data_IF_987948449036
#
_entry.id   IF_987948449036
#
_cell.length_a   1.000
_cell.length_b   1.000
_cell.length_c   1.000
_cell.angle_alpha   90.00
_cell.angle_beta   90.00
_cell.angle_gamma   90.00
#
_symmetry.space_group_name_H-M   'P 1'
#
loop_
_entity.id
_entity.type
_entity.pdbx_description
1 polymer ?
#
# COMPACT_ATOMS: atom_id res chain seq x y z
N UNK A 1 12.48 16.05 1.11
CA UNK A 1 11.87 15.62 -0.60
C UNK A 1 11.70 16.54 -1.16
N UNK A 2 12.44 16.97 -2.65
CA UNK A 2 12.02 17.40 -3.41
C UNK A 2 10.86 17.88 -4.00
N UNK A 3 10.52 19.69 -3.53
CA UNK A 3 9.31 20.52 -3.88
C UNK A 3 9.28 20.70 -5.03
N UNK A 4 9.48 20.01 -5.87
CA UNK A 4 9.94 20.29 -7.19
C UNK A 4 9.41 19.48 -8.37
N UNK A 5 8.44 19.03 -7.72
CA UNK A 5 7.16 17.75 -8.97
C UNK A 5 6.48 18.49 -10.14
N UNK A 6 6.19 19.98 -9.73
CA UNK A 6 5.52 20.67 -10.60
C UNK A 6 6.30 21.87 -11.04
N UNK A 7 7.08 22.42 -12.30
CA UNK A 7 7.26 23.47 -12.35
C UNK A 7 6.25 24.25 -13.38
N UNK A 8 5.34 23.66 -14.00
CA UNK A 8 4.03 24.45 -15.22
C UNK A 8 2.95 23.77 -14.64
N UNK A 9 1.50 24.17 -14.94
CA UNK A 9 0.73 24.01 -14.34
C UNK A 9 0.37 22.81 -15.35
N UNK A 10 -0.29 21.95 -14.83
CA UNK A 10 -0.82 21.21 -16.34
C UNK A 10 -2.44 20.99 -16.83
N UNK A 11 -2.99 22.00 -16.41
CA UNK A 11 -4.20 22.36 -17.11
C UNK A 11 -3.85 23.91 -18.29
N UNK A 12 -2.85 24.56 -18.18
CA UNK A 12 -2.68 26.10 -18.74
C UNK A 12 -1.10 25.82 -19.67
N UNK A 13 -0.25 25.14 -18.91
CA UNK A 13 1.20 25.26 -18.87
C UNK A 13 1.85 26.20 -18.62
N UNK A 14 1.56 27.62 -18.23
CA UNK A 14 2.11 28.36 -17.37
C UNK A 14 3.20 28.07 -15.94
N UNK A 15 4.01 28.71 -15.89
CA UNK A 15 4.61 28.36 -15.22
C UNK A 15 3.82 29.00 -13.88
N UNK A 16 4.39 27.68 -12.53
CA UNK A 16 3.79 27.98 -11.34
C UNK A 16 4.35 28.77 -10.75
N UNK A 17 3.26 29.45 -9.67
CA UNK A 17 4.16 30.26 -8.50
C UNK A 17 3.91 29.57 -7.30
N UNK A 18 4.60 30.03 -6.35
CA UNK A 18 4.36 29.67 -4.21
C UNK A 18 3.16 31.00 -4.09
N UNK A 19 2.14 30.59 -3.37
CA UNK A 19 1.13 31.32 -2.56
C UNK A 19 0.55 30.65 -1.74
N UNK A 20 -0.20 31.06 -0.91
CA UNK A 20 -0.73 30.72 0.41
C UNK A 20 -2.13 30.49 0.03
N UNK A 21 -2.45 29.41 0.23
CA UNK A 21 -3.89 28.94 0.38
C UNK A 21 -4.11 27.57 1.04
N UNK A 22 -5.22 28.20 1.42
CA UNK A 22 -5.74 27.23 2.62
C UNK A 22 -4.53 27.18 4.34
N UNK A 23 -4.12 28.21 4.21
CA UNK A 23 -3.44 28.19 5.75
C UNK A 23 -1.84 27.70 5.37
N UNK A 24 -1.53 26.91 4.21
CA UNK A 24 -0.14 26.69 3.31
C UNK A 24 0.29 27.36 2.07
N UNK A 25 1.68 27.01 2.61
CA UNK A 25 2.73 27.75 1.16
C UNK A 25 2.18 26.73 -0.52
N UNK A 26 1.55 26.93 -1.12
CA UNK A 26 1.29 25.54 -2.04
C UNK A 26 1.74 26.19 -3.73
N UNK A 27 1.79 25.37 -4.45
CA UNK A 27 2.09 25.97 -5.80
C UNK A 27 0.68 26.46 -6.50
N UNK A 28 0.58 27.60 -7.19
CA UNK A 28 -0.52 28.09 -7.75
C UNK A 28 0.13 28.57 -9.78
N UNK A 29 -1.37 28.41 -9.90
CA UNK A 29 -0.97 28.78 -11.58
C UNK A 29 -1.71 30.34 -11.55
N UNK A 30 -0.66 31.60 -12.01
CA UNK A 30 -1.56 33.18 -12.17
C UNK A 30 -2.88 32.77 -13.03
N UNK A 31 -2.10 31.91 -14.21
CA UNK A 31 -3.27 32.36 -15.12
C UNK A 31 -5.04 31.92 -14.88
N UNK A 32 -4.78 30.28 -14.76
CA UNK A 32 -5.71 29.50 -14.54
C UNK A 32 -6.36 29.64 -13.17
N UNK A 33 -5.80 29.73 -12.49
CA UNK A 33 -5.63 29.39 -10.65
C UNK A 33 -5.89 28.17 -10.40
N UNK A 34 -5.55 27.17 -11.15
CA UNK A 34 -4.80 25.82 -11.02
C UNK A 34 -4.02 25.64 -9.29
N UNK A 35 -4.67 25.20 -8.31
CA UNK A 35 -3.68 24.59 -7.12
C UNK A 35 -3.39 23.39 -7.09
N UNK A 36 -2.03 23.21 -6.46
CA UNK A 36 -1.62 21.90 -6.28
C UNK A 36 -1.89 21.81 -4.75
N UNK A 37 -2.70 20.89 -4.46
CA UNK A 37 -3.08 20.86 -3.01
C UNK A 37 -2.08 19.55 -2.08
N UNK A 38 -1.68 19.21 -3.06
CA UNK A 38 -0.95 17.82 -2.66
C UNK A 38 -1.46 16.95 -1.76
N UNK A 39 -2.63 16.54 -1.85
CA UNK A 39 -3.26 15.36 -1.61
C UNK A 39 -2.64 14.22 -1.68
N UNK A 40 -3.08 13.67 -0.33
CA UNK A 40 -2.12 12.26 -0.56
C UNK A 40 -2.46 11.44 -1.50
N UNK A 41 -2.04 10.32 -1.71
CA UNK A 41 -2.21 9.53 -3.04
C UNK A 41 -3.37 7.93 -2.53
N UNK A 42 -4.54 7.80 -2.44
CA UNK A 42 -4.89 6.36 -2.30
C UNK A 42 -4.35 5.34 -2.56
N UNK A 43 -3.68 4.08 -1.71
CA UNK A 43 -3.67 3.30 -2.11
C UNK A 43 -3.96 1.85 -0.98
N UNK A 44 -4.42 0.69 -1.48
CA UNK A 44 -5.18 -0.39 -0.69
C UNK A 44 -3.98 -1.19 -0.81
N UNK A 45 -4.04 -1.85 0.51
CA UNK A 45 -3.57 -3.33 0.93
C UNK A 45 -4.18 -4.43 1.73
N UNK A 46 -3.78 -5.41 1.52
CA UNK A 46 -4.60 -7.00 2.00
C UNK A 46 -3.52 -7.61 2.61
N UNK A 47 -4.05 -7.86 3.80
CA UNK A 47 -3.25 -8.64 4.70
C UNK A 47 -4.23 -9.81 3.96
N UNK A 48 -3.35 -10.85 3.21
CA UNK A 48 -4.31 -12.36 2.53
C UNK A 48 -3.85 -13.48 3.37
N UNK A 49 -5.14 -13.79 3.97
CA UNK A 49 -5.03 -14.84 4.91
C UNK A 49 -5.52 -16.30 4.23
N UNK A 50 -4.43 -17.46 4.49
CA UNK A 50 -4.65 -18.76 3.65
C UNK A 50 -4.02 -19.56 4.56
N UNK A 51 -5.05 -20.44 5.39
CA UNK A 51 -4.81 -21.94 6.67
C UNK A 51 -3.79 -21.73 7.37
N UNK A 52 -4.24 -20.14 7.98
CA UNK A 52 -3.08 -20.13 9.44
C UNK A 52 -1.95 -19.07 8.65
N UNK A 53 -1.78 -18.90 7.80
CA UNK A 53 -0.78 -17.95 6.97
C UNK A 53 -1.13 -16.82 6.42
N UNK A 54 0.11 -15.70 6.19
CA UNK A 54 -0.49 -14.41 5.39
C UNK A 54 0.61 -14.84 4.15
N UNK A 55 0.17 -14.21 3.48
CA UNK A 55 0.93 -14.72 1.97
C UNK A 55 1.61 -12.84 1.67
N UNK A 56 3.21 -13.13 1.79
CA UNK A 56 3.71 -11.77 1.55
C UNK A 56 4.41 -12.32 0.03
N UNK A 57 4.48 -10.70 -0.76
CA UNK A 57 4.92 -11.17 -1.49
C UNK A 57 6.11 -10.04 -2.05
N UNK A 58 7.00 -10.59 -3.26
CA UNK A 58 8.66 -9.74 -3.66
C UNK A 58 8.15 -8.92 -4.72
N UNK A 59 8.64 -7.84 -4.43
CA UNK A 59 8.44 -6.83 -6.16
C UNK A 59 10.03 -7.26 -6.86
N UNK A 60 9.38 -6.83 -7.85
CA UNK A 60 10.79 -7.32 -8.63
C UNK A 60 11.49 -6.04 -8.55
N UNK A 61 12.92 -6.01 -8.79
CA UNK A 61 13.84 -4.97 -8.17
C UNK A 61 14.18 -4.53 -6.52
N UNK A 62 13.83 -5.47 -5.77
CA UNK A 62 13.80 -4.86 -4.29
C UNK A 62 14.66 -5.87 -3.58
N UNK A 63 15.51 -5.42 -2.73
CA UNK A 63 16.13 -6.34 -2.12
C UNK A 63 15.33 -8.11 -2.01
N UNK A 64 16.36 -9.24 -2.10
CA UNK A 64 16.22 -10.17 -1.64
C UNK A 64 15.10 -10.49 -0.46
N UNK A 65 15.34 -9.89 0.22
CA UNK A 65 14.27 -10.36 2.08
C UNK A 65 13.11 -9.19 1.73
N UNK A 66 12.77 -8.63 0.83
CA UNK A 66 12.05 -7.21 0.69
C UNK A 66 10.53 -8.08 0.59
N UNK A 67 10.02 -8.76 1.65
CA UNK A 67 8.53 -9.38 1.26
C UNK A 67 6.97 -8.22 2.18
N UNK A 68 6.37 -7.67 0.80
CA UNK A 68 5.28 -6.90 2.06
C UNK A 68 4.11 -7.71 1.60
N UNK A 69 3.18 -6.90 2.13
CA UNK A 69 2.05 -7.19 1.75
C UNK A 69 1.10 -6.81 0.06
N UNK A 70 0.22 -7.64 -0.56
CA UNK A 70 -0.35 -7.09 -1.32
C UNK A 70 -1.03 -5.50 -1.55
N UNK A 71 -0.28 -5.03 -2.09
CA UNK A 71 -0.69 -3.45 -2.19
C UNK A 71 -0.82 -2.59 -3.55
N UNK A 72 -1.64 -1.81 -3.64
CA UNK A 72 -1.55 -1.33 -5.02
C UNK A 72 -2.10 -0.22 -5.48
N UNK A 73 -2.30 0.66 -5.95
CA UNK A 73 -3.00 2.13 -6.36
C UNK A 73 -4.74 1.45 -6.36
N UNK A 74 -5.11 3.20 -5.72
CA UNK A 74 -6.67 3.12 -5.81
C UNK A 74 -7.01 3.84 -7.07
N UNK A 75 -8.07 2.93 -7.62
CA UNK A 75 -8.89 3.34 -9.37
C UNK A 75 -9.35 4.68 -8.99
N UNK A 76 -9.59 5.09 -9.87
CA UNK A 76 -10.19 6.55 -10.28
C UNK A 76 -11.80 6.02 -10.75
N UNK A 77 -12.34 6.53 -9.69
CA UNK A 77 -14.08 5.65 -9.33
C UNK A 77 -14.16 4.68 -7.97
N UNK A 78 -13.10 4.41 -8.17
CA UNK A 78 -12.85 2.70 -7.67
C UNK A 78 -13.59 2.62 -6.39
N UNK A 79 -14.15 1.61 -5.58
CA UNK A 79 -14.17 1.10 -4.51
C UNK A 79 -13.50 0.53 -3.45
N UNK A 80 -12.46 1.45 -2.27
CA UNK A 80 -11.48 0.46 -1.65
C UNK A 80 -11.31 -1.08 -1.44
N UNK A 81 -12.62 -1.33 -1.20
CA UNK A 81 -12.56 -2.72 -0.85
C UNK A 81 -12.78 -3.66 -2.03
N UNK A 82 -13.13 -2.85 -3.39
CA UNK A 82 -13.05 -3.64 -4.54
C UNK A 82 -11.66 -3.54 -4.95
N UNK A 83 -11.02 -2.18 -5.03
CA UNK A 83 -9.63 -2.41 -4.97
C UNK A 83 -8.61 -3.09 -4.84
N UNK A 84 -8.59 -3.39 -3.47
CA UNK A 84 -8.13 -4.37 -2.45
C UNK A 84 -8.26 -6.17 -3.09
N UNK A 85 -9.28 -6.22 -3.32
CA UNK A 85 -9.62 -7.63 -3.99
C UNK A 85 -9.06 -7.61 -5.44
N UNK A 86 -9.07 -6.55 -6.68
CA UNK A 86 -8.67 -6.59 -7.73
C UNK A 86 -6.90 -6.99 -7.25
N UNK A 87 -6.49 -5.84 -6.79
CA UNK A 87 -4.97 -6.32 -6.85
C UNK A 87 -4.37 -7.75 -6.16
N UNK A 88 -5.48 -8.36 -5.25
CA UNK A 88 -5.13 -10.08 -4.84
C UNK A 88 -5.27 -10.35 -6.22
N UNK A 89 -6.04 -10.37 -7.24
CA UNK A 89 -6.43 -11.07 -8.15
C UNK A 89 -5.44 -11.00 -8.96
N UNK A 90 -5.36 -9.87 -9.25
CA UNK A 90 -4.43 -9.42 -10.38
C UNK A 90 -2.53 -9.95 -9.65
N UNK A 91 -2.57 -9.45 -8.37
CA UNK A 91 -0.98 -10.13 -8.17
C UNK A 91 -0.96 -11.63 -7.66
N UNK A 92 -1.82 -12.06 -6.95
CA UNK A 92 -2.01 -13.33 -7.31
C UNK A 92 -2.90 -14.11 -7.77
N UNK A 93 -3.75 -14.16 -8.25
CA UNK A 93 -4.57 -14.71 -9.67
C UNK A 93 -4.73 -15.90 -8.66
N UNK A 94 -5.71 -15.41 -7.26
CA UNK A 94 -6.35 -16.45 -6.98
C UNK A 94 -7.83 -15.77 -6.50
N UNK A 95 -9.01 -16.59 -6.41
CA UNK A 95 -10.57 -16.10 -5.89
C UNK A 95 -9.87 -16.07 -4.57
N UNK A 96 -10.42 -14.59 -4.26
CA UNK A 96 -10.44 -13.92 -2.71
C UNK A 96 -11.60 -13.75 -2.06
N UNK A 97 -12.01 -13.06 -0.45
CA UNK A 97 -13.26 -12.48 -0.52
C UNK A 97 -12.50 -11.46 1.10
N UNK A 98 -13.38 -10.54 0.72
CA UNK A 98 -13.30 -9.80 1.76
C UNK A 98 -13.49 -9.73 3.00
N UNK A 99 -12.85 -10.12 4.08
CA UNK A 99 -13.88 -10.13 5.57
C UNK A 99 -13.79 -8.86 6.46
N UNK A 100 -13.05 -8.07 6.35
CA UNK A 100 -13.06 -6.77 7.54
C UNK A 100 -12.15 -5.75 6.40
N UNK A 101 -12.57 -4.16 7.17
CA UNK A 101 -11.71 -3.38 7.24
C UNK A 101 -10.62 -3.53 8.38
N UNK A 102 -9.23 -3.34 8.15
CA UNK A 102 -8.09 -3.52 9.09
C UNK A 102 -7.88 -1.61 10.24
N UNK A 103 -7.96 -0.93 8.78
CA UNK A 103 -8.07 0.54 9.07
C UNK A 103 -7.25 1.14 7.85
N UNK A 104 -7.08 2.72 8.14
CA UNK A 104 -6.37 3.31 7.51
C UNK A 104 -5.22 3.85 7.84
N UNK A 105 -4.10 4.32 7.14
CA UNK A 105 -2.82 4.71 7.80
C UNK A 105 -2.30 5.21 6.77
N UNK A 106 -1.51 6.34 7.02
CA UNK A 106 -0.58 7.29 6.84
C UNK A 106 0.38 6.85 6.08
N UNK A 107 1.03 6.88 5.33
CA UNK A 107 2.29 6.62 4.53
C UNK A 107 2.98 8.07 4.24
N UNK A 108 3.65 8.98 5.40
CA UNK A 108 4.14 10.12 5.43
C UNK A 108 5.57 9.69 3.94
N UNK A 109 6.35 9.00 3.83
CA UNK A 109 7.27 9.11 3.29
C UNK A 109 6.98 8.89 1.72
N UNK A 110 6.05 8.52 1.41
CA UNK A 110 4.97 8.57 0.10
C UNK A 110 4.48 9.46 -0.19
N UNK A 111 4.08 10.26 0.82
CA UNK A 111 2.56 10.92 0.86
C UNK A 111 1.47 9.66 0.31
N UNK A 112 0.48 8.93 0.77
CA UNK A 112 -0.12 8.08 1.03
C UNK A 112 -1.18 8.09 1.94
N UNK A 113 -1.66 7.80 1.98
CA UNK A 113 -3.21 7.17 2.92
C UNK A 113 -3.48 5.50 2.22
N UNK A 114 -2.89 4.83 3.18
CA UNK A 114 -3.37 3.22 2.71
C UNK A 114 -4.75 3.29 3.48
N UNK A 115 -5.35 2.22 2.72
CA UNK A 115 -6.74 1.85 2.95
C UNK A 115 -6.56 0.21 3.36
N UNK A 116 -6.55 -0.57 4.05
CA UNK A 116 -5.98 -1.68 4.36
C UNK A 116 -6.81 -3.08 5.12
N UNK A 117 -7.58 -3.68 4.43
CA UNK A 117 -8.22 -4.84 4.43
C UNK A 117 -7.32 -6.23 4.75
N UNK A 118 -8.48 -6.91 5.76
CA UNK A 118 -8.58 -8.51 5.80
C UNK A 118 -8.60 -9.24 4.67
N UNK A 119 -8.37 -10.30 3.75
CA UNK A 119 -8.78 -10.87 2.64
C UNK A 119 -8.62 -12.12 3.01
N UNK A 120 -9.51 -13.18 3.01
CA UNK A 120 -9.43 -14.31 2.59
C UNK A 120 -8.76 -15.09 1.60
N UNK A 121 -8.07 -15.24 1.21
CA UNK A 121 -7.84 -16.18 -0.52
C UNK A 121 -8.54 -17.84 0.02
N UNK A 122 -8.98 -17.78 -1.11
CA UNK A 122 -9.31 -19.32 -1.64
C UNK A 122 -8.52 -20.43 -2.24
N UNK A 123 -9.09 -21.34 -2.29
CA UNK A 123 -8.36 -22.23 -3.18
C UNK A 123 -7.80 -22.41 -4.33
N UNK A 124 -6.83 -23.06 -4.54
CA UNK A 124 -6.34 -22.62 -6.01
C UNK A 124 -4.46 -22.29 -5.61
N UNK A 125 -3.92 -22.69 -6.78
CA UNK A 125 -2.49 -22.49 -6.73
C UNK A 125 -2.20 -20.75 -7.25
N UNK A 126 -1.47 -19.89 -6.34
CA UNK A 126 -1.22 -18.78 -6.71
C UNK A 126 -0.24 -18.79 -8.09
N UNK A 127 -0.57 -17.73 -9.15
CA UNK A 127 -0.41 -17.37 -10.24
C UNK A 127 0.14 -15.44 -10.43
N UNK A 128 1.38 -15.57 -9.92
CA UNK A 128 2.05 -14.35 -9.60
C UNK A 128 2.24 -13.20 -11.00
N UNK A 129 1.72 -12.50 -10.92
CA UNK A 129 2.24 -11.42 -12.18
C UNK A 129 3.71 -10.91 -12.17
N UNK A 130 4.59 -11.85 -13.57
CA UNK A 130 5.44 -11.87 -13.74
C UNK A 130 5.83 -10.65 -14.22
N UNK A 131 5.31 -9.50 -14.35
CA UNK A 131 5.40 -7.92 -14.68
C UNK A 131 6.01 -7.41 -12.94
N UNK A 132 5.56 -7.59 -12.37
CA UNK A 132 5.79 -6.82 -10.96
C UNK A 132 5.86 -7.47 -9.60
N UNK A 133 5.98 -9.25 -9.98
CA UNK A 133 6.74 -9.89 -8.80
C UNK A 133 6.80 -11.11 -8.94
N UNK A 134 8.11 -11.37 -8.57
CA UNK A 134 9.01 -12.43 -9.08
C UNK A 134 8.97 -13.64 -7.61
N UNK A 135 8.28 -13.61 -6.46
CA UNK A 135 8.12 -14.42 -5.65
C UNK A 135 7.01 -14.08 -4.34
N UNK A 136 6.57 -15.13 -3.40
CA UNK A 136 6.28 -14.93 -2.55
C UNK A 136 6.49 -16.08 -1.69
N UNK A 137 6.17 -15.77 -0.24
CA UNK A 137 6.06 -16.68 0.93
C UNK A 137 4.21 -16.49 1.63
N UNK A 138 4.52 -17.95 1.92
CA UNK A 138 3.44 -17.89 3.03
C UNK A 138 4.02 -18.05 3.81
N UNK A 139 3.32 -17.02 5.52
CA UNK A 139 4.00 -17.04 6.77
C UNK A 139 3.26 -17.44 7.75
N UNK A 140 3.53 -18.40 8.68
CA UNK A 140 2.62 -18.46 9.80
C UNK A 140 2.64 -17.31 10.43
N UNK A 141 1.25 -16.71 10.93
CA UNK A 141 0.84 -16.23 12.10
C UNK A 141 1.86 -15.39 13.10
N UNK A 142 2.56 -16.73 13.99
CA UNK A 142 3.68 -16.44 15.39
C UNK A 142 4.66 -16.39 14.40
N UNK A 143 5.01 -16.64 13.27
CA UNK A 143 6.37 -16.47 12.26
C UNK A 143 6.30 -14.73 11.77
N UNK A 144 5.45 -13.94 11.83
CA UNK A 144 5.30 -12.55 11.03
C UNK A 144 6.02 -11.71 12.32
N UNK A 145 6.55 -10.69 11.38
CA UNK A 145 7.22 -9.74 11.78
C UNK A 145 7.00 -8.44 11.51
N UNK A 146 5.93 -7.84 11.82
CA UNK A 146 5.69 -6.51 11.32
C UNK A 146 6.62 -5.91 11.21
N UNK A 147 6.64 -4.76 9.69
CA UNK A 147 7.53 -3.17 10.13
C UNK A 147 7.10 -1.91 10.11
N UNK A 148 7.86 -1.02 10.50
CA UNK A 148 6.88 -0.01 11.39
C UNK A 148 7.01 1.17 10.44
N UNK A 149 6.51 0.86 9.28
CA UNK A 149 6.40 2.00 8.03
C UNK A 149 5.20 1.61 7.08
N UNK A 150 5.01 2.20 5.99
CA UNK A 150 4.09 1.62 4.96
C UNK A 150 2.52 1.00 5.67
N UNK A 151 2.65 -0.41 4.96
CA UNK A 151 1.54 -1.31 4.87
C UNK A 151 1.89 -2.37 6.47
N UNK A 152 2.93 -2.14 7.26
CA UNK A 152 3.43 -2.60 8.48
C UNK A 152 2.37 -2.43 9.53
N UNK A 153 1.85 -1.20 10.21
CA UNK A 153 1.22 -0.97 11.32
C UNK A 153 0.07 -1.67 10.96
N UNK A 154 -0.53 -1.90 9.54
CA UNK A 154 -1.86 -2.50 9.22
C UNK A 154 -1.65 -4.17 9.63
N UNK A 155 -0.34 -5.08 8.89
CA UNK A 155 -0.31 -6.33 9.51
C UNK A 155 -0.24 -6.43 11.40
N UNK A 156 0.59 -5.60 11.60
CA UNK A 156 0.86 -5.44 13.14
C UNK A 156 -0.72 -5.74 13.81
N UNK A 157 -1.47 -4.42 13.68
CA UNK A 157 -3.09 -4.15 14.88
C UNK A 157 -3.72 -5.22 13.88
N UNK A 158 -3.67 -5.95 12.64
CA UNK A 158 -4.70 -7.66 12.26
C UNK A 158 -3.77 -8.16 13.33
N UNK A 159 -2.76 -8.46 13.94
CA UNK A 159 -2.10 -9.64 14.18
C UNK A 159 -2.55 -9.44 15.79
N UNK A 160 -2.11 -7.82 16.62
CA UNK A 160 -3.26 -7.27 17.86
C UNK A 160 -4.74 -8.13 17.78
N UNK A 161 -5.39 -7.94 17.24
CA UNK A 161 -6.84 -8.32 17.09
C UNK A 161 -7.11 -9.99 17.09
N UNK A 162 -5.64 -10.48 16.86
CA UNK A 162 -6.05 -12.26 17.20
C UNK A 162 -4.90 -12.98 18.19
N UNK A 163 -4.66 -11.99 18.44
CA UNK A 163 -3.74 -12.34 20.34
C UNK A 163 -2.68 -12.28 20.11
N UNK A 164 -2.02 -11.89 18.53
CA UNK A 164 -0.17 -12.12 18.75
C UNK A 164 -0.25 -10.58 18.77
N UNK A 165 1.47 -10.33 19.28
CA UNK A 165 1.62 -9.27 19.91
C UNK A 165 3.25 -9.03 19.24
N UNK A 166 3.45 -9.52 18.25
CA UNK A 166 5.06 -9.02 17.53
C UNK A 166 5.56 -7.63 17.55
N UNK A 167 6.69 -7.50 17.84
CA UNK A 167 7.43 -6.22 17.84
C UNK A 167 7.45 -5.88 16.63
N UNK A 168 7.94 -4.67 16.41
CA UNK A 168 8.35 -4.21 15.31
C UNK A 168 9.51 -4.51 14.73
N UNK A 169 9.79 -4.75 13.63
CA UNK A 169 11.34 -5.36 13.29
C UNK A 169 11.62 -4.59 12.24
N UNK A 170 12.52 -4.16 11.02
CA UNK A 170 13.16 -3.91 10.38
C UNK A 170 12.52 -4.38 8.63
N UNK A 171 12.42 -3.83 7.93
CA UNK A 171 12.09 -4.29 6.80
C UNK A 171 12.86 -5.09 6.52
N UNK A 172 12.58 -5.98 6.08
CA UNK A 172 13.37 -7.18 5.16
C UNK A 172 14.36 -7.72 5.95
N UNK A 173 13.97 -7.69 7.52
CA UNK A 173 14.10 -8.71 8.53
C UNK A 173 13.52 -10.58 7.94
N UNK A 174 14.56 -11.20 7.87
CA UNK A 174 14.81 -12.46 7.86
C UNK A 174 13.37 -13.00 8.15
N UNK A 175 12.81 -13.80 7.78
CA UNK A 175 11.85 -14.89 8.33
C UNK A 175 11.86 -16.08 8.65
N UNK A 176 12.26 -16.54 10.08
CA UNK A 176 13.48 -17.84 10.22
C UNK A 176 12.29 -18.76 9.80
N UNK A 177 12.16 -20.11 9.00
CA UNK A 177 12.00 -21.19 8.38
C UNK A 177 11.52 -21.63 9.98
#
# INVERSE_FOLDING_TARGET
MNDTAYRYCPSCRAELTTAERGGKSRLVCPECGFVQWRNPVPVVAAVVERDGHVILVHSIGRPPTWFGLVAGFLEQGEHPEAGALREVDEELGIPAKLESCIGIYPFELFNQIIFAYHVRAGAGSIKLDASELDAYKEVPFAKLKPWPRGTGPALHDWLVARGFNPPYADFGTPIDD
#
